data_IF_832007890953
#
_entry.id   IF_832007890953
#
_cell.length_a   1.000
_cell.length_b   1.000
_cell.length_c   1.000
_cell.angle_alpha   90.00
_cell.angle_beta   90.00
_cell.angle_gamma   90.00
#
_symmetry.space_group_name_H-M   'P 1'
#
loop_
_entity.id
_entity.type
_entity.pdbx_description
1 polymer ?
#
# COMPACT_ATOMS: atom_id res chain seq x y z
N UNK A 1 -10.06 -33.03 7.91
CA UNK A 1 -11.00 -31.52 8.26
C UNK A 1 -11.03 -30.35 7.43
N UNK A 2 -12.26 -30.08 7.47
CA UNK A 2 -12.90 -29.25 6.13
C UNK A 2 -11.28 -28.29 6.02
N UNK A 3 -11.08 -28.14 5.01
CA UNK A 3 -9.96 -26.76 4.67
C UNK A 3 -10.60 -25.11 4.54
N UNK A 4 -11.76 -25.09 4.80
CA UNK A 4 -12.36 -23.96 5.14
C UNK A 4 -11.88 -23.39 6.99
N UNK A 5 -12.00 -24.39 7.48
CA UNK A 5 -11.38 -24.70 8.95
C UNK A 5 -10.01 -24.08 9.45
N UNK A 6 -9.61 -24.79 8.24
CA UNK A 6 -8.05 -24.92 8.36
C UNK A 6 -7.87 -23.16 8.20
N UNK A 7 -8.15 -22.67 7.23
CA UNK A 7 -8.26 -21.20 7.00
C UNK A 7 -8.84 -20.35 7.78
N UNK A 8 -9.50 -20.26 8.39
CA UNK A 8 -10.23 -19.15 8.87
C UNK A 8 -9.25 -19.90 10.79
N UNK A 9 -8.91 -20.46 11.04
CA UNK A 9 -8.09 -20.86 12.34
C UNK A 9 -6.89 -20.15 12.05
N UNK A 10 -6.34 -20.76 11.03
CA UNK A 10 -4.70 -19.85 10.40
C UNK A 10 -4.82 -18.13 10.47
N UNK A 11 -6.07 -17.30 9.85
CA UNK A 11 -6.43 -16.08 9.86
C UNK A 11 -6.48 -15.68 10.78
N UNK A 12 -7.27 -16.48 12.14
CA UNK A 12 -7.69 -15.66 12.89
C UNK A 12 -6.49 -15.74 14.06
N UNK A 13 -5.51 -16.49 14.08
CA UNK A 13 -3.96 -16.06 14.55
C UNK A 13 -3.09 -15.30 13.96
N UNK A 14 -3.44 -15.10 12.70
CA UNK A 14 -2.74 -14.22 12.01
C UNK A 14 -3.14 -13.02 12.58
N UNK A 15 -4.42 -12.76 12.59
CA UNK A 15 -5.12 -11.92 13.50
C UNK A 15 -4.84 -11.13 14.60
N UNK A 16 -4.97 -12.58 15.66
CA UNK A 16 -3.94 -12.38 16.31
C UNK A 16 -2.93 -11.66 16.64
N UNK A 17 -2.19 -12.17 15.97
CA UNK A 17 -0.32 -11.76 15.60
C UNK A 17 -0.28 -9.90 15.55
N UNK A 18 -1.37 -9.68 14.54
CA UNK A 18 -1.99 -8.58 13.82
C UNK A 18 -2.21 -7.43 15.43
N UNK A 19 -3.17 -8.28 16.24
CA UNK A 19 -3.57 -7.56 17.61
C UNK A 19 -2.32 -7.01 18.31
N UNK A 20 -1.29 -8.16 18.75
CA UNK A 20 -0.06 -7.96 19.26
C UNK A 20 1.41 -7.11 18.65
N UNK A 21 0.81 -6.66 17.71
CA UNK A 21 1.52 -5.67 16.48
C UNK A 21 0.91 -4.37 17.12
N UNK A 22 -0.08 -4.18 16.38
CA UNK A 22 -0.66 -3.07 17.08
C UNK A 22 -0.76 -2.54 18.46
N UNK A 23 -0.44 -3.79 19.22
CA UNK A 23 -0.09 -3.44 20.82
C UNK A 23 0.87 -2.68 21.39
N UNK A 24 2.31 -3.26 20.73
CA UNK A 24 3.68 -2.91 20.60
C UNK A 24 3.78 -1.58 19.92
N UNK A 25 2.94 -1.43 19.03
CA UNK A 25 2.89 -0.31 18.04
C UNK A 25 2.57 1.59 19.08
N UNK A 26 3.38 1.99 18.95
CA UNK A 26 2.93 3.37 19.59
C UNK A 26 2.06 3.85 19.19
N UNK A 27 1.05 3.53 17.89
CA UNK A 27 -0.48 3.92 18.08
C UNK A 27 -1.72 3.37 18.61
N UNK A 28 -1.52 2.36 19.65
CA UNK A 28 -2.24 1.55 20.48
C UNK A 28 -2.83 0.94 19.65
N UNK A 29 -4.41 0.83 20.94
CA UNK A 29 -5.55 0.25 20.09
C UNK A 29 -6.29 1.35 19.79
N UNK A 30 -5.59 2.44 18.88
CA UNK A 30 -6.41 3.55 17.99
C UNK A 30 -7.07 2.71 16.40
N UNK A 31 -8.21 3.76 16.72
CA UNK A 31 -9.54 3.39 15.20
C UNK A 31 -8.78 4.03 13.92
N UNK A 32 -8.86 3.59 12.97
CA UNK A 32 -8.34 4.16 11.87
C UNK A 32 -7.77 5.57 11.84
N UNK A 33 -7.12 6.61 12.07
CA UNK A 33 -7.41 8.15 12.29
C UNK A 33 -6.67 8.50 11.16
N UNK A 34 -6.75 9.79 10.59
CA UNK A 34 -6.11 10.57 9.56
C UNK A 34 -5.09 11.98 10.35
N UNK A 35 -3.96 11.90 10.71
CA UNK A 35 -3.44 12.82 11.45
C UNK A 35 -2.37 13.20 9.70
N UNK A 36 -2.15 14.83 10.51
CA UNK A 36 -1.69 16.16 9.23
C UNK A 36 -1.90 15.41 7.82
N UNK A 37 -2.76 14.47 7.30
CA UNK A 37 -3.36 14.30 6.21
C UNK A 37 -2.66 13.27 5.62
N UNK A 38 -2.06 12.18 6.76
CA UNK A 38 -1.59 10.73 6.17
C UNK A 38 -2.53 9.96 6.94
N UNK A 39 -3.02 8.64 6.18
CA UNK A 39 -3.69 7.81 6.59
C UNK A 39 -3.07 6.78 7.99
N UNK A 40 -3.67 6.86 8.93
CA UNK A 40 -2.52 5.81 10.18
C UNK A 40 -3.65 4.58 10.11
N UNK A 41 -3.05 3.56 9.49
CA UNK A 41 -3.85 2.09 9.59
C UNK A 41 -3.90 2.58 10.93
N UNK A 42 -5.01 2.25 11.59
CA UNK A 42 -5.16 1.85 12.95
C UNK A 42 -5.00 0.09 13.47
N UNK A 43 -5.13 -0.22 14.45
CA UNK A 43 -5.43 -1.77 14.82
C UNK A 43 -5.85 -2.26 14.09
N UNK A 44 -7.04 -2.20 13.75
CA UNK A 44 -7.94 -3.08 12.78
C UNK A 44 -6.93 -3.05 11.09
N UNK A 45 -6.38 -2.15 10.84
CA UNK A 45 -5.43 -2.50 10.22
C UNK A 45 -4.14 -3.24 10.41
N UNK A 46 -3.84 -3.39 11.10
CA UNK A 46 -2.74 -4.71 11.58
C UNK A 46 -3.31 -5.67 11.56
N UNK A 47 -4.81 -6.10 12.64
CA UNK A 47 -5.16 -7.02 12.51
C UNK A 47 -5.63 -7.88 11.28
N UNK A 48 -6.26 -7.10 10.32
CA UNK A 48 -6.59 -7.49 9.00
C UNK A 48 -4.99 -7.75 8.40
N UNK A 49 -4.21 -7.32 8.39
CA UNK A 49 -2.65 -7.36 7.39
C UNK A 49 -2.30 -8.83 8.13
N UNK A 50 -2.08 -9.11 9.52
CA UNK A 50 -1.73 -10.13 10.14
C UNK A 50 -2.52 -11.05 9.89
N UNK A 51 -3.84 -11.43 9.66
CA UNK A 51 -4.92 -12.22 8.80
C UNK A 51 -4.57 -12.89 7.80
N UNK A 52 -4.27 -11.84 6.46
CA UNK A 52 -3.98 -12.29 5.91
C UNK A 52 -2.20 -12.81 5.66
N UNK A 53 -1.33 -11.91 6.03
CA UNK A 53 0.03 -12.38 6.28
C UNK A 53 0.24 -14.08 6.63
N UNK A 54 -0.80 -14.51 7.42
CA UNK A 54 -1.02 -15.99 8.13
C UNK A 54 -1.59 -16.74 6.79
N UNK A 55 -2.71 -16.14 6.06
CA UNK A 55 -3.10 -17.16 5.15
C UNK A 55 -2.72 -16.84 4.12
N UNK A 56 -1.63 -16.04 3.63
CA UNK A 56 -1.06 -16.33 2.46
C UNK A 56 0.20 -17.19 2.39
N UNK A 57 0.74 -17.00 3.65
CA UNK A 57 2.17 -17.82 4.20
C UNK A 57 1.82 -19.57 4.20
N UNK A 58 0.74 -19.93 4.65
CA UNK A 58 0.06 -21.04 5.00
C UNK A 58 -0.56 -22.20 3.24
N UNK A 59 -0.98 -20.76 2.76
CA UNK A 59 -1.63 -20.96 1.48
C UNK A 59 -0.03 -20.84 0.53
N UNK A 60 0.71 -20.53 0.54
CA UNK A 60 1.42 -20.33 -0.31
C UNK A 60 2.98 -21.82 -0.25
N UNK A 61 3.18 -21.47 1.60
CA UNK A 61 4.58 -22.63 2.21
C UNK A 61 3.73 -23.93 2.97
N UNK A 62 2.55 -23.47 3.45
CA UNK A 62 1.64 -24.66 4.46
C UNK A 62 0.89 -25.69 3.63
N UNK A 63 0.57 -26.40 4.26
CA UNK A 63 -0.51 -28.02 3.82
C UNK A 63 -1.72 -27.04 2.88
N UNK A 64 -2.06 -25.96 2.45
CA UNK A 64 -2.91 -25.31 2.45
C UNK A 64 -2.25 -25.27 0.69
N UNK A 65 -1.12 -25.11 0.39
CA UNK A 65 -0.90 -24.94 -1.15
C UNK A 65 -0.89 -26.11 -1.66
N UNK A 66 -1.54 -27.51 -1.11
CA UNK A 66 -1.66 -28.55 -2.14
C UNK A 66 -3.27 -28.79 -2.80
N UNK A 67 -4.08 -27.98 -1.44
CA UNK A 67 -5.13 -28.28 -1.31
C UNK A 67 -6.28 -27.74 -2.36
N UNK A 68 -6.92 -28.63 -3.11
CA UNK A 68 -7.53 -28.44 -4.51
C UNK A 68 -9.22 -28.07 -4.14
N UNK A 69 -9.27 -26.88 -4.53
CA UNK A 69 -10.82 -26.41 -3.70
C UNK A 69 -11.75 -27.15 -4.91
N UNK A 70 -11.47 -26.90 -6.08
CA UNK A 70 -12.21 -27.37 -7.31
C UNK A 70 -12.88 -28.60 -7.74
N UNK A 71 -11.82 -29.54 -6.86
CA UNK A 71 -11.80 -31.50 -7.11
C UNK A 71 -12.97 -32.23 -6.70
N UNK A 72 -13.97 -31.46 -5.96
CA UNK A 72 -14.79 -32.74 -5.47
C UNK A 72 -16.09 -33.20 -6.58
N UNK A 73 -16.14 -32.95 -7.48
CA UNK A 73 -17.01 -33.39 -8.66
C UNK A 73 -15.94 -34.06 -10.25
N UNK A 74 -15.71 -35.44 -9.75
CA UNK A 74 -15.87 -36.32 -10.73
C UNK A 74 -16.20 -35.93 -11.82
N UNK A 75 -15.80 -35.07 -12.60
CA UNK A 75 -16.33 -35.14 -14.22
C UNK A 75 -15.12 -34.87 -15.22
N UNK A 76 -14.82 -35.74 -15.99
CA UNK A 76 -13.50 -35.60 -17.12
C UNK A 76 -13.45 -34.55 -18.05
N UNK A 77 -14.11 -33.39 -17.69
CA UNK A 77 -14.43 -32.67 -18.94
C UNK A 77 -14.58 -31.58 -18.63
N UNK A 78 -13.75 -31.10 -17.27
CA UNK A 78 -13.48 -29.25 -17.17
C UNK A 78 -12.68 -29.28 -15.68
N UNK A 79 -11.61 -29.79 -15.56
CA UNK A 79 -10.83 -29.57 -14.51
C UNK A 79 -10.14 -28.15 -15.00
N UNK A 80 -11.06 -27.30 -14.27
CA UNK A 80 -10.55 -25.98 -14.25
C UNK A 80 -9.50 -26.15 -12.28
N UNK A 81 -8.74 -26.37 -11.72
CA UNK A 81 -8.11 -26.49 -10.70
C UNK A 81 -7.66 -25.39 -9.50
N UNK A 82 -9.09 -25.32 -9.29
CA UNK A 82 -8.77 -23.83 -8.13
C UNK A 82 -7.95 -24.51 -7.13
N UNK A 83 -6.63 -23.83 -6.86
CA UNK A 83 -5.69 -24.19 -5.28
C UNK A 83 -5.81 -22.83 -4.66
N UNK A 84 -5.59 -23.17 -3.13
CA UNK A 84 -5.14 -22.05 -2.21
C UNK A 84 -4.08 -21.39 -2.55
N UNK A 85 -3.28 -22.16 -3.22
CA UNK A 85 -2.19 -21.22 -3.50
C UNK A 85 -2.28 -20.66 -4.88
N UNK A 86 -3.40 -20.73 -5.94
CA UNK A 86 -4.26 -19.66 -6.94
C UNK A 86 -4.25 -18.00 -6.17
N UNK A 87 -5.29 -18.61 -5.48
CA UNK A 87 -6.13 -17.84 -4.70
C UNK A 87 -5.06 -17.00 -3.68
N UNK A 88 -3.89 -17.30 -3.30
CA UNK A 88 -2.97 -16.93 -2.09
C UNK A 88 -2.18 -15.86 -3.60
N UNK A 89 -2.02 -16.13 -4.32
CA UNK A 89 -1.35 -15.76 -5.85
C UNK A 89 -2.15 -14.50 -6.36
N UNK A 90 -3.22 -14.90 -6.25
CA UNK A 90 -4.25 -13.33 -6.94
C UNK A 90 -4.39 -12.40 -5.97
N UNK A 91 -4.50 -12.63 -4.23
CA UNK A 91 -4.43 -11.81 -3.07
C UNK A 91 -3.18 -11.04 -3.26
N UNK A 92 -2.00 -11.45 -3.99
CA UNK A 92 -0.76 -10.92 -3.34
C UNK A 92 -0.62 -9.87 -4.69
N UNK A 93 -0.54 -10.54 -5.96
CA UNK A 93 -0.80 -9.71 -7.29
C UNK A 93 -2.06 -8.58 -7.02
N UNK A 94 -2.80 -8.74 -6.20
CA UNK A 94 -3.98 -7.65 -5.78
C UNK A 94 -3.15 -6.42 -5.50
N UNK A 95 -2.96 -6.62 -4.21
CA UNK A 95 -2.44 -5.94 -3.25
C UNK A 95 -1.12 -5.67 -3.65
N UNK A 96 -0.05 -5.88 -4.19
CA UNK A 96 1.14 -5.50 -4.78
C UNK A 96 0.95 -4.36 -6.07
N UNK A 97 0.37 -5.41 -6.86
CA UNK A 97 -0.09 -4.21 -8.07
C UNK A 97 -1.15 -2.81 -7.61
N UNK A 98 -2.56 -2.61 -6.44
CA UNK A 98 -3.58 -1.63 -6.58
C UNK A 98 -2.13 -0.70 -5.12
N UNK A 99 -0.83 -1.13 -4.55
CA UNK A 99 0.32 -0.48 -4.34
C UNK A 99 1.25 0.13 -5.16
N UNK A 100 1.23 -0.45 -6.46
CA UNK A 100 1.78 0.29 -7.49
C UNK A 100 1.43 1.37 -8.22
N UNK A 101 -0.19 1.21 -8.68
CA UNK A 101 -1.18 1.86 -9.46
C UNK A 101 -0.76 3.30 -7.96
N UNK A 102 -1.50 3.12 -6.82
CA UNK A 102 -1.51 3.94 -6.01
C UNK A 102 -0.23 4.73 -6.04
N UNK A 103 1.14 4.36 -5.67
CA UNK A 103 2.14 4.81 -6.25
C UNK A 103 2.36 5.75 -6.72
N UNK A 104 2.06 5.69 -8.15
CA UNK A 104 2.45 5.81 -9.13
C UNK A 104 1.61 7.69 -9.82
N UNK A 105 0.02 7.33 -9.14
CA UNK A 105 -0.70 8.35 -8.84
C UNK A 105 -0.21 9.08 -8.07
N UNK A 106 0.31 8.86 -6.82
CA UNK A 106 0.68 9.52 -5.54
C UNK A 106 1.69 10.58 -6.64
N UNK A 107 3.18 9.96 -6.95
CA UNK A 107 3.82 10.27 -8.22
C UNK A 107 3.36 11.75 -8.99
N UNK A 108 2.33 11.54 -9.53
CA UNK A 108 1.67 12.10 -10.60
C UNK A 108 0.95 13.21 -9.98
N UNK A 109 0.13 13.16 -8.57
CA UNK A 109 -0.40 14.58 -8.00
C UNK A 109 0.20 15.20 -7.32
N UNK A 110 1.65 14.79 -7.22
CA UNK A 110 3.02 15.45 -6.71
C UNK A 110 3.53 16.05 -7.43
N UNK A 111 3.95 15.62 -8.48
CA UNK A 111 3.94 16.54 -9.61
C UNK A 111 3.30 17.91 -10.29
N UNK A 112 2.45 17.65 -10.44
CA UNK A 112 1.00 18.50 -10.38
C UNK A 112 0.94 19.73 -9.15
N UNK A 113 0.81 19.33 -7.90
CA UNK A 113 0.98 20.23 -7.17
C UNK A 113 2.14 21.11 -6.89
N UNK A 114 3.15 20.43 -7.53
CA UNK A 114 4.53 21.66 -8.02
C UNK A 114 4.27 22.30 -8.68
N UNK A 115 3.40 21.97 -10.12
CA UNK A 115 3.10 22.91 -11.06
C UNK A 115 1.97 23.50 -10.80
N UNK A 116 1.24 23.67 -9.58
CA UNK A 116 0.53 24.22 -9.24
C UNK A 116 1.10 25.31 -8.13
N UNK A 117 1.44 24.67 -7.30
CA UNK A 117 2.84 25.74 -6.45
C UNK A 117 3.98 26.52 -7.07
N UNK A 118 4.30 26.50 -8.18
CA UNK A 118 4.97 27.14 -9.00
C UNK A 118 4.74 28.34 -9.95
N UNK A 119 3.03 27.94 -10.30
CA UNK A 119 2.64 28.87 -10.78
C UNK A 119 1.92 30.17 -9.91
N UNK A 120 2.03 29.97 -8.62
CA UNK A 120 1.52 30.96 -7.85
C UNK A 120 2.36 31.93 -8.07
N UNK A 121 1.53 33.45 -7.59
CA UNK A 121 2.23 34.94 -7.98
C UNK A 121 3.73 34.93 -6.84
N UNK A 122 4.29 33.50 -6.18
CA UNK A 122 5.47 33.57 -5.13
C UNK A 122 6.53 33.19 -5.62
N UNK A 123 6.98 32.69 -6.52
CA UNK A 123 7.82 32.26 -7.07
C UNK A 123 8.07 32.96 -8.72
N UNK A 124 9.47 33.51 -9.04
CA UNK A 124 9.94 33.85 -10.64
C UNK A 124 9.65 32.93 -11.92
N UNK A 125 8.23 33.89 -12.45
CA UNK A 125 8.21 32.97 -13.69
C UNK A 125 8.98 32.32 -14.51
N UNK A 126 10.41 32.90 -14.55
CA UNK A 126 11.36 32.80 -15.64
C UNK A 126 11.77 31.48 -15.50
N UNK A 127 11.53 30.60 -13.73
CA UNK A 127 12.33 29.30 -13.63
C UNK A 127 11.43 28.45 -13.53
N UNK A 128 10.04 28.79 -13.54
CA UNK A 128 8.90 28.61 -13.21
C UNK A 128 8.72 26.79 -14.62
N UNK A 129 8.64 26.91 -15.63
CA UNK A 129 8.35 26.09 -16.63
C UNK A 129 9.25 24.78 -16.46
N UNK A 130 10.41 25.12 -16.27
CA UNK A 130 11.71 23.92 -15.82
C UNK A 130 11.55 22.78 -14.98
N UNK A 131 11.17 23.22 -13.70
CA UNK A 131 11.08 22.59 -12.66
C UNK A 131 10.11 21.09 -12.29
N UNK A 132 9.24 21.18 -13.60
CA UNK A 132 8.32 20.10 -13.10
C UNK A 132 9.12 18.74 -14.36
N UNK A 133 9.91 19.24 -15.10
CA UNK A 133 10.44 18.12 -15.95
C UNK A 133 11.53 17.20 -15.55
N UNK A 134 12.32 17.67 -14.70
CA UNK A 134 13.61 16.92 -13.83
C UNK A 134 12.78 15.77 -13.06
N UNK A 135 13.58 14.90 -12.82
CA UNK A 135 13.69 13.79 -11.44
C UNK A 135 12.80 14.09 -10.48
N UNK A 136 12.11 13.64 -9.37
CA UNK A 136 11.94 14.20 -8.02
C UNK A 136 12.72 14.93 -7.43
N UNK A 137 14.35 14.37 -7.14
CA UNK A 137 14.88 14.83 -6.62
C UNK A 137 15.76 16.21 -7.22
N UNK A 138 15.89 17.04 -8.41
CA UNK A 138 15.93 17.23 -9.14
C UNK A 138 15.03 18.68 -8.70
N UNK A 139 13.56 18.09 -8.72
CA UNK A 139 12.46 18.94 -8.78
C UNK A 139 12.91 19.84 -7.53
N UNK A 140 12.88 18.89 -6.15
CA UNK A 140 12.91 19.51 -5.18
C UNK A 140 14.30 20.39 -4.58
N UNK A 141 15.32 20.04 -5.37
CA UNK A 141 15.93 21.08 -5.40
C UNK A 141 16.15 22.14 -5.94
N UNK A 142 15.57 22.16 -7.27
CA UNK A 142 15.52 23.43 -7.79
C UNK A 142 14.18 24.32 -7.07
N UNK A 143 13.01 23.78 -6.58
CA UNK A 143 12.20 24.23 -5.70
C UNK A 143 12.69 24.99 -4.37
N UNK A 144 13.37 24.17 -3.88
CA UNK A 144 13.92 24.62 -2.30
C UNK A 144 15.31 26.38 -2.76
N UNK A 145 15.91 25.58 -3.87
CA UNK A 145 17.00 27.10 -4.39
C UNK A 145 15.89 28.36 -4.66
N UNK A 146 15.02 28.02 -5.68
CA UNK A 146 13.72 29.15 -5.68
C UNK A 146 13.18 29.87 -4.07
N UNK A 147 12.74 29.10 -3.25
CA UNK A 147 12.15 29.59 -2.06
C UNK A 147 13.23 30.52 -1.41
N UNK A 148 14.82 29.93 -1.40
CA UNK A 148 15.25 30.42 -0.57
C UNK A 148 15.84 31.90 -1.42
N UNK A 149 15.88 31.91 -2.81
CA UNK A 149 15.97 33.18 -3.26
C UNK A 149 14.87 34.41 -3.16
N UNK A 150 13.61 33.75 -2.92
CA UNK A 150 12.30 34.74 -2.56
C UNK A 150 12.54 35.22 -1.28
N UNK A 151 12.85 34.54 -0.33
CA UNK A 151 12.96 34.99 0.75
C UNK A 151 14.31 36.02 1.33
N UNK A 152 14.98 35.15 0.44
CA UNK A 152 16.13 36.63 0.73
C UNK A 152 15.64 38.11 0.24
N UNK A 153 15.11 38.32 -1.07
CA UNK A 153 15.04 39.06 -1.98
C UNK A 153 13.30 40.11 -1.19
N UNK A 154 12.46 39.49 0.17
CA UNK A 154 11.84 39.80 0.92
C UNK A 154 12.11 40.82 1.79
N UNK A 155 13.12 40.62 2.62
CA UNK A 155 14.50 41.24 3.47
C UNK A 155 15.07 42.41 3.37
N UNK A 156 14.75 42.72 1.83
CA UNK A 156 15.61 44.05 1.46
C UNK A 156 14.70 45.06 0.88
#
# INVERSE_FOLDING_TARGET
MNPWICASLISLFGGLGGVVNALLSDNGFGLPRKESGVWCPGAISNILIGAFAAFSSWAFYGSGAAIELAGQTQTPRSVISLRFSALAGAFLVGVAGAKWITNEVDKRLLKETVKVAVNSDKLPREKSEHITEGSPRQVLHEVKEACATCAAAEEL
#
